data_IF_760306566879
#
_entry.id   IF_760306566879
#
_cell.length_a   1.000
_cell.length_b   1.000
_cell.length_c   1.000
_cell.angle_alpha   90.00
_cell.angle_beta   90.00
_cell.angle_gamma   90.00
#
_symmetry.space_group_name_H-M   'P 1'
#
loop_
_entity.id
_entity.type
_entity.pdbx_description
1 polymer ?
#
# COMPACT_ATOMS: atom_id res chain seq x y z
N UNK A 1 1.08 -11.38 -21.52
CA UNK A 1 2.00 -10.63 -22.61
C UNK A 1 3.16 -10.87 -22.43
N UNK A 2 3.68 -11.17 -20.46
CA UNK A 2 5.13 -11.15 -19.98
C UNK A 2 5.32 -12.54 -19.06
N UNK A 3 5.14 -13.57 -20.36
CA UNK A 3 5.82 -14.62 -19.32
C UNK A 3 6.76 -14.72 -18.92
N UNK A 4 6.65 -15.09 -17.46
CA UNK A 4 8.20 -15.35 -16.56
C UNK A 4 9.22 -14.22 -15.99
N UNK A 5 8.49 -12.94 -16.34
CA UNK A 5 8.81 -11.92 -15.72
C UNK A 5 8.04 -11.55 -14.09
N UNK A 6 9.40 -11.52 -13.29
CA UNK A 6 8.79 -11.83 -11.54
C UNK A 6 8.46 -10.42 -11.02
N UNK A 7 7.41 -10.33 -11.01
CA UNK A 7 6.92 -9.22 -10.12
C UNK A 7 6.88 -9.24 -8.57
N UNK A 8 6.78 -8.24 -7.73
CA UNK A 8 6.96 -8.13 -6.33
C UNK A 8 5.40 -8.23 -6.24
N UNK A 9 4.64 -9.20 -4.97
CA UNK A 9 3.41 -9.33 -4.95
C UNK A 9 2.60 -8.35 -3.76
N UNK A 10 3.60 -8.15 -3.03
CA UNK A 10 3.60 -7.26 -1.56
C UNK A 10 4.76 -6.23 -1.42
N UNK A 11 3.96 -5.09 -1.14
CA UNK A 11 5.12 -4.23 -0.33
C UNK A 11 5.53 -4.65 1.07
N UNK A 12 6.51 -4.60 1.70
CA UNK A 12 6.90 -5.22 3.12
C UNK A 12 6.79 -3.58 4.07
N UNK A 13 6.30 -3.20 5.33
CA UNK A 13 6.50 -2.36 5.56
C UNK A 13 7.63 -2.44 6.89
N UNK A 14 9.19 -2.04 7.39
CA UNK A 14 9.35 -2.45 8.60
C UNK A 14 8.46 -1.53 9.55
N UNK A 15 7.96 -2.85 10.31
CA UNK A 15 6.51 -2.11 11.60
C UNK A 15 7.14 -1.90 12.75
N UNK A 16 9.27 -1.77 13.11
CA UNK A 16 9.18 -1.86 14.77
C UNK A 16 9.96 -0.25 14.12
N UNK A 17 10.04 0.31 13.26
CA UNK A 17 10.53 1.51 12.91
C UNK A 17 9.49 2.51 11.83
N UNK A 18 8.45 2.17 11.91
CA UNK A 18 7.11 2.61 10.77
C UNK A 18 6.47 4.00 11.56
N UNK A 19 6.80 4.87 11.78
CA UNK A 19 5.78 6.15 12.44
C UNK A 19 5.17 6.91 11.40
N UNK A 20 4.24 7.86 11.90
CA UNK A 20 3.97 8.77 11.21
C UNK A 20 4.59 9.46 10.27
N UNK A 21 5.86 10.01 10.44
CA UNK A 21 7.06 10.71 9.69
C UNK A 21 7.97 9.78 9.00
N UNK A 22 7.99 8.97 9.57
CA UNK A 22 9.29 7.83 8.69
C UNK A 22 8.54 6.33 8.54
N UNK A 23 8.91 5.67 7.29
CA UNK A 23 8.28 4.49 6.93
C UNK A 23 9.66 3.89 6.04
N UNK A 24 9.93 3.22 6.34
CA UNK A 24 10.88 2.07 5.49
C UNK A 24 10.47 1.02 4.84
N UNK A 25 10.13 0.56 3.45
CA UNK A 25 9.16 -0.38 2.86
C UNK A 25 10.39 -0.96 1.88
N UNK A 26 10.13 -2.55 1.69
CA UNK A 26 11.07 -3.03 0.83
C UNK A 26 9.95 -4.54 -0.03
N UNK A 27 11.05 -4.14 -1.34
CA UNK A 27 9.81 -4.95 -2.29
C UNK A 27 10.99 -5.64 -3.13
N UNK A 28 10.51 -6.92 -3.31
CA UNK A 28 11.22 -8.04 -3.77
C UNK A 28 9.93 -8.83 -4.82
N UNK A 29 10.27 -9.91 -5.00
CA UNK A 29 11.35 -9.55 -6.29
C UNK A 29 11.48 -8.78 -7.60
N UNK A 30 12.42 -8.10 -7.93
CA UNK A 30 12.31 -7.27 -9.16
C UNK A 30 13.68 -8.52 -9.61
N UNK A 31 13.07 -7.89 -11.59
CA UNK A 31 14.13 -8.28 -12.50
C UNK A 31 15.03 -7.35 -12.25
N UNK A 32 16.26 -7.95 -12.53
CA UNK A 32 17.79 -7.16 -12.15
C UNK A 32 17.48 -5.41 -13.04
N UNK A 33 17.94 -4.64 -12.96
CA UNK A 33 17.57 -3.15 -12.85
C UNK A 33 16.39 -2.86 -12.78
N UNK A 34 15.51 -3.16 -12.09
CA UNK A 34 14.25 -2.86 -12.23
C UNK A 34 13.90 -1.96 -10.86
N UNK A 35 14.62 -2.48 -9.89
CA UNK A 35 14.78 -1.89 -9.00
C UNK A 35 15.26 -1.02 -8.39
N UNK A 36 16.59 -0.49 -9.16
CA UNK A 36 17.43 1.29 -9.40
C UNK A 36 16.15 1.74 -10.19
N UNK A 37 15.17 1.66 -11.49
CA UNK A 37 14.50 2.53 -12.26
C UNK A 37 13.19 2.67 -11.44
N UNK A 38 12.46 2.02 -11.06
CA UNK A 38 11.22 2.01 -9.68
C UNK A 38 11.74 3.03 -8.30
N UNK A 39 12.96 2.89 -8.13
CA UNK A 39 13.28 3.61 -6.66
C UNK A 39 13.95 4.93 -7.26
N UNK A 40 14.17 5.00 -8.45
CA UNK A 40 14.75 6.25 -8.81
C UNK A 40 13.38 7.27 -9.38
N UNK A 41 12.28 6.17 -10.15
CA UNK A 41 10.97 6.91 -10.33
C UNK A 41 10.07 7.56 -8.93
N UNK A 42 10.28 6.59 -8.29
CA UNK A 42 9.51 7.21 -7.24
C UNK A 42 10.03 8.10 -6.35
N UNK A 43 11.18 8.00 -5.97
CA UNK A 43 11.92 8.94 -5.38
C UNK A 43 11.59 10.32 -5.86
N UNK A 44 11.60 10.67 -7.27
CA UNK A 44 11.45 12.12 -7.94
C UNK A 44 10.20 12.19 -7.93
N UNK A 45 9.14 11.44 -7.84
CA UNK A 45 7.82 11.73 -7.84
C UNK A 45 7.44 12.17 -6.49
N UNK A 46 8.17 11.50 -5.36
CA UNK A 46 7.75 11.58 -3.82
C UNK A 46 8.15 12.80 -3.58
N UNK A 47 9.51 13.53 -3.94
CA UNK A 47 10.09 15.07 -3.89
C UNK A 47 9.10 16.14 -4.47
N UNK A 48 8.67 15.63 -5.30
CA UNK A 48 8.50 17.24 -6.52
C UNK A 48 6.57 17.20 -6.39
N UNK A 49 6.12 16.41 -6.58
CA UNK A 49 4.46 16.19 -6.94
C UNK A 49 3.83 15.69 -6.13
N UNK A 50 4.02 15.26 -4.66
CA UNK A 50 3.06 15.06 -3.58
C UNK A 50 2.41 16.50 -3.19
N UNK A 51 1.16 16.54 -3.29
CA UNK A 51 0.44 17.61 -2.57
C UNK A 51 0.82 18.34 -1.02
N UNK A 52 0.89 19.23 -0.68
CA UNK A 52 0.76 19.74 0.61
C UNK A 52 0.56 21.32 0.59
N UNK A 53 0.61 21.26 1.97
CA UNK A 53 -0.16 22.98 2.03
C UNK A 53 1.31 23.83 2.78
N UNK A 54 1.58 25.39 2.33
CA UNK A 54 1.93 25.95 2.76
C UNK A 54 1.60 27.66 2.49
N UNK A 55 2.20 28.46 3.17
CA UNK A 55 2.28 29.78 3.46
C UNK A 55 2.69 30.36 1.90
N UNK A 56 1.52 31.09 1.35
CA UNK A 56 1.97 32.08 0.18
C UNK A 56 2.64 33.17 0.10
N UNK A 57 1.49 33.88 1.04
CA UNK A 57 1.70 35.37 1.48
C UNK A 57 1.37 35.38 2.85
N UNK A 58 2.28 36.83 3.68
CA UNK A 58 2.14 36.92 4.88
C UNK A 58 1.56 38.85 4.99
N UNK A 59 1.04 38.85 6.14
CA UNK A 59 0.52 40.54 6.72
C UNK A 59 1.23 40.46 7.91
N UNK A 60 2.08 41.48 8.52
CA UNK A 60 2.35 41.46 10.07
C UNK A 60 1.94 42.92 9.94
N UNK A 61 1.39 43.07 10.96
CA UNK A 61 0.76 44.85 11.46
C UNK A 61 2.41 45.51 11.62
N UNK A 62 2.36 46.80 10.84
CA UNK A 62 3.20 47.56 11.38
C UNK A 62 4.55 47.26 10.00
N UNK A 63 4.26 46.27 9.30
CA UNK A 63 5.41 46.00 9.09
C UNK A 63 5.14 46.55 6.69
N UNK A 64 5.78 47.70 6.46
CA UNK A 64 5.50 47.77 5.14
C UNK A 64 6.37 46.27 3.83
N UNK A 65 6.98 45.92 4.48
CA UNK A 65 8.50 45.36 3.52
C UNK A 65 8.85 44.00 4.29
N UNK A 66 9.53 42.72 4.13
CA UNK A 66 10.27 41.76 4.46
C UNK A 66 11.51 42.60 5.34
N UNK A 67 11.91 43.83 4.61
CA UNK A 67 12.94 43.86 5.43
C UNK A 67 13.00 45.01 6.90
N UNK A 68 11.74 45.54 6.92
CA UNK A 68 11.46 45.87 7.61
C UNK A 68 12.09 45.47 9.62
N UNK A 69 12.53 46.29 10.43
CA UNK A 69 12.14 46.03 11.71
C UNK A 69 10.74 46.08 12.48
N UNK A 70 10.37 45.38 13.49
CA UNK A 70 9.15 44.82 14.33
C UNK A 70 9.61 45.89 15.76
N UNK A 71 8.90 47.16 16.16
CA UNK A 71 9.21 47.27 17.36
C UNK A 71 8.59 46.72 18.45
N UNK A 72 9.17 46.19 19.49
CA UNK A 72 8.92 45.51 20.33
C UNK A 72 9.01 43.82 20.45
N UNK A 73 9.60 43.71 19.13
CA UNK A 73 10.00 42.22 18.89
C UNK A 73 11.00 41.90 18.49
N UNK A 74 12.18 40.87 19.17
CA UNK A 74 13.70 40.60 19.11
C UNK A 74 13.82 40.10 17.53
N UNK A 75 13.13 39.59 16.98
CA UNK A 75 13.36 38.97 15.61
C UNK A 75 12.91 40.01 14.33
N UNK A 76 13.52 40.02 13.45
CA UNK A 76 13.07 41.19 12.11
C UNK A 76 11.61 40.21 11.21
N UNK A 77 11.23 40.97 10.48
CA UNK A 77 9.78 40.44 9.77
C UNK A 77 10.87 39.05 8.77
N UNK A 78 12.07 39.61 8.25
CA UNK A 78 12.87 37.99 7.88
C UNK A 78 12.69 36.92 8.08
N UNK A 79 13.53 37.06 9.72
CA UNK A 79 13.66 35.97 10.87
C UNK A 79 11.94 35.15 10.98
N UNK A 80 10.97 36.41 11.03
CA UNK A 80 9.54 35.57 11.45
C UNK A 80 9.23 34.37 9.85
N UNK A 81 9.39 35.54 8.79
CA UNK A 81 8.76 34.75 7.58
C UNK A 81 10.06 33.11 6.75
N UNK A 82 11.14 33.19 7.71
CA UNK A 82 11.86 32.53 7.68
C UNK A 82 11.26 31.24 8.70
N UNK A 83 10.68 31.48 9.43
CA UNK A 83 10.62 30.54 10.90
C UNK A 83 8.81 30.41 10.20
N UNK A 84 8.18 31.14 10.17
CA UNK A 84 6.76 30.98 9.71
C UNK A 84 7.40 29.61 8.16
N UNK A 85 7.82 29.80 7.49
CA UNK A 85 7.84 28.49 6.80
C UNK A 85 8.43 27.25 6.70
N UNK A 86 9.14 26.95 8.21
CA UNK A 86 9.39 26.25 9.18
C UNK A 86 7.90 24.68 9.35
N UNK A 87 7.01 25.79 9.82
CA UNK A 87 5.92 24.96 10.15
C UNK A 87 5.52 24.10 9.24
N UNK A 88 5.47 22.90 9.45
CA UNK A 88 4.54 22.10 8.69
C UNK A 88 2.65 22.05 9.19
N UNK A 89 2.32 22.65 8.01
CA UNK A 89 0.67 22.71 8.01
C UNK A 89 -0.15 21.75 7.17
N UNK A 90 -1.30 21.00 8.04
CA UNK A 90 -2.10 20.17 6.98
C UNK A 90 -3.48 20.91 6.84
N UNK A 91 -3.92 20.80 5.67
CA UNK A 91 -4.99 21.57 5.50
C UNK A 91 -5.66 20.69 4.49
N UNK A 92 -7.06 20.62 5.09
CA UNK A 92 -8.75 19.77 4.62
C UNK A 92 -9.25 20.54 3.57
N UNK A 93 -9.46 20.13 2.39
CA UNK A 93 -10.18 20.64 1.42
C UNK A 93 -8.99 21.57 0.27
N UNK A 94 -9.91 22.58 -0.40
CA UNK A 94 -9.62 23.08 -1.89
C UNK A 94 -9.28 24.84 -1.60
N UNK A 95 -8.84 25.33 -2.25
CA UNK A 95 -8.59 26.43 -1.98
C UNK A 95 -7.80 27.02 -1.08
N UNK A 96 -7.82 28.54 -1.40
CA UNK A 96 -7.17 29.67 0.20
C UNK A 96 -7.71 29.54 1.43
N UNK A 97 -6.91 29.41 2.13
CA UNK A 97 -7.66 29.83 3.52
C UNK A 97 -6.51 30.91 4.43
N UNK A 98 -6.54 31.72 5.42
CA UNK A 98 -6.24 32.59 6.20
C UNK A 98 -6.28 32.03 7.74
N UNK A 99 -5.13 32.17 8.10
CA UNK A 99 -4.99 32.25 9.52
C UNK A 99 -4.19 33.22 10.18
N UNK A 100 -4.56 33.49 11.35
CA UNK A 100 -3.69 34.59 12.21
C UNK A 100 -3.15 33.79 13.18
N UNK A 101 -2.27 34.90 13.54
CA UNK A 101 -1.27 35.00 14.88
C UNK A 101 -1.51 36.60 15.64
N UNK A 102 -1.18 36.13 17.14
CA UNK A 102 -1.86 37.11 17.92
C UNK A 102 -0.80 37.01 19.06
N UNK A 103 -0.44 37.88 19.68
CA UNK A 103 0.33 38.31 20.87
C UNK A 103 0.50 39.55 21.07
N UNK A 104 -0.30 39.71 22.52
CA UNK A 104 0.12 40.85 23.30
C UNK A 104 0.62 41.00 24.34
N UNK A 105 1.00 39.96 24.86
CA UNK A 105 2.07 39.75 26.04
C UNK A 105 3.51 39.07 25.68
N UNK A 106 4.26 39.78 26.60
CA UNK A 106 5.47 39.48 26.68
C UNK A 106 6.00 37.85 26.85
N UNK A 107 7.03 37.23 26.04
CA UNK A 107 7.56 35.81 26.30
C UNK A 107 7.37 35.48 24.51
N UNK A 108 8.19 34.23 24.47
CA UNK A 108 8.11 33.21 23.27
C UNK A 108 6.82 33.23 22.82
N UNK A 109 6.88 32.93 21.19
CA UNK A 109 5.30 32.85 20.16
C UNK A 109 5.52 31.95 19.50
N UNK A 110 4.98 30.86 19.98
CA UNK A 110 4.93 29.60 19.58
C UNK A 110 4.15 29.05 18.29
N UNK A 111 4.15 27.91 17.88
CA UNK A 111 3.37 27.41 16.38
C UNK A 111 2.30 26.96 16.92
N UNK A 112 2.40 26.72 17.78
CA UNK A 112 0.76 26.31 18.82
C UNK A 112 0.21 27.23 19.38
N UNK A 113 0.29 28.40 18.93
CA UNK A 113 -0.62 30.00 19.53
C UNK A 113 -0.79 30.27 17.90
N UNK A 114 -0.93 29.75 17.36
CA UNK A 114 -1.69 30.24 15.63
C UNK A 114 -3.23 29.85 15.71
N UNK A 115 -3.62 30.58 15.87
CA UNK A 115 -5.48 30.60 15.20
C UNK A 115 -5.69 29.88 13.87
N UNK A 116 -6.38 28.68 14.31
CA UNK A 116 -6.51 28.21 12.94
C UNK A 116 -8.39 27.41 12.66
N UNK A 117 -8.61 27.55 11.58
CA UNK A 117 -10.12 26.58 11.31
C UNK A 117 -9.79 25.93 11.70
N UNK A 118 -10.97 24.97 11.65
CA UNK A 118 -10.99 23.35 11.75
C UNK A 118 -10.69 22.48 10.64
N UNK A 119 -10.63 23.22 8.98
CA UNK A 119 -9.81 22.72 8.40
C UNK A 119 -8.14 22.53 8.25
N UNK A 120 -7.72 23.58 9.05
CA UNK A 120 -6.22 23.54 9.02
C UNK A 120 -5.69 22.75 10.18
N UNK A 121 -4.73 22.20 10.60
CA UNK A 121 -4.09 21.65 11.92
C UNK A 121 -2.58 21.80 11.99
N UNK A 122 -2.08 22.42 12.59
CA UNK A 122 -0.43 22.51 12.82
C UNK A 122 0.00 21.62 13.47
N UNK A 123 0.68 21.23 12.45
CA UNK A 123 1.45 19.90 13.02
C UNK A 123 2.44 19.42 13.80
N UNK A 124 3.19 20.82 14.37
CA UNK A 124 4.54 20.87 14.83
C UNK A 124 3.83 21.90 15.87
N UNK A 125 3.27 22.38 16.93
CA UNK A 125 3.17 23.43 17.83
C UNK A 125 4.26 24.05 18.75
N UNK A 126 5.25 23.30 18.90
CA UNK A 126 6.72 23.36 19.64
C UNK A 126 7.69 24.52 18.34
N UNK A 127 7.36 25.04 17.45
CA UNK A 127 8.60 25.88 16.77
C UNK A 127 8.21 27.19 17.57
N UNK A 128 9.72 27.92 17.34
CA UNK A 128 9.53 29.29 17.78
C UNK A 128 9.40 29.61 16.63
N UNK A 129 8.43 30.83 16.35
CA UNK A 129 8.38 32.20 15.68
C UNK A 129 8.80 33.41 15.89
N UNK A 130 8.76 33.74 17.05
CA UNK A 130 9.18 35.36 17.79
C UNK A 130 9.20 35.20 19.27
N UNK A 131 9.65 36.43 19.59
CA UNK A 131 9.94 36.80 21.26
C UNK A 131 9.71 38.58 21.20
N UNK A 132 8.57 38.20 21.86
CA UNK A 132 7.99 39.64 22.04
C UNK A 132 8.36 40.23 23.67
N UNK A 133 8.81 41.93 23.38
CA UNK A 133 9.29 42.33 24.57
C UNK A 133 8.23 43.02 25.29
N UNK A 134 8.40 43.45 26.28
CA UNK A 134 7.77 44.28 26.94
C UNK A 134 7.24 45.04 26.10
N UNK A 135 5.85 45.33 26.23
CA UNK A 135 4.84 46.15 25.55
C UNK A 135 4.93 46.57 23.86
N UNK A 136 5.73 45.29 23.74
CA UNK A 136 5.57 44.67 21.81
C UNK A 136 4.33 44.03 22.21
N UNK A 137 3.86 44.47 20.87
CA UNK A 137 2.63 43.90 19.93
C UNK A 137 2.81 42.41 18.56
N UNK A 138 2.67 41.35 18.37
CA UNK A 138 2.56 40.56 17.24
C UNK A 138 1.19 40.64 16.83
N UNK A 139 0.56 41.21 15.49
CA UNK A 139 -0.44 40.48 14.69
C UNK A 139 0.62 40.26 13.48
N UNK A 140 -0.01 38.79 12.83
CA UNK A 140 0.40 38.30 11.94
C UNK A 140 -0.78 37.33 10.94
N UNK A 141 -1.09 37.71 10.05
CA UNK A 141 -1.56 36.87 9.30
C UNK A 141 -1.51 36.40 7.84
N UNK A 142 -1.34 35.08 7.69
CA UNK A 142 -0.92 34.00 7.10
C UNK A 142 -1.42 33.93 5.95
N UNK A 143 -1.53 33.61 4.56
CA UNK A 143 -2.29 33.53 3.57
C UNK A 143 -1.52 31.53 3.31
N UNK A 144 -2.47 30.72 3.84
CA UNK A 144 -2.20 29.03 3.23
C UNK A 144 -3.18 28.62 2.06
N UNK A 145 -1.95 28.00 0.78
CA UNK A 145 -2.82 27.23 0.01
C UNK A 145 -2.15 25.78 -0.23
N UNK A 146 -2.89 24.72 -0.98
CA UNK A 146 -2.62 23.71 -1.62
C UNK A 146 -1.62 23.86 -2.65
N UNK A 147 -0.71 23.02 -2.83
CA UNK A 147 0.28 23.01 -4.03
C UNK A 147 1.03 22.11 -3.75
N UNK A 148 1.88 22.29 -5.29
CA UNK A 148 3.15 20.83 -5.64
C UNK A 148 4.19 21.46 -5.93
N UNK A 149 5.67 20.99 -5.09
CA UNK A 149 6.78 21.13 -5.38
C UNK A 149 7.34 22.89 -4.91
N UNK A 150 7.36 23.36 -5.52
CA UNK A 150 8.10 24.91 -4.80
C UNK A 150 7.57 25.95 -6.01
N UNK A 151 6.83 27.46 -5.30
CA UNK A 151 6.63 28.40 -5.89
C UNK A 151 7.08 29.46 -5.38
N UNK A 152 7.49 29.97 -6.50
CA UNK A 152 8.39 31.82 -6.42
C UNK A 152 7.26 32.65 -5.63
N UNK A 153 8.12 33.77 -4.73
CA UNK A 153 6.99 34.41 -4.25
C UNK A 153 6.28 35.38 -5.71
N UNK A 154 7.29 35.42 -7.01
CA UNK A 154 6.78 36.10 -7.78
C UNK A 154 5.09 35.88 -8.72
N UNK A 155 5.18 34.28 -8.54
CA UNK A 155 4.56 33.45 -8.81
C UNK A 155 2.90 33.57 -7.66
N UNK A 156 3.25 33.64 -6.43
CA UNK A 156 2.19 33.74 -5.54
C UNK A 156 2.02 35.44 -5.26
N UNK A 157 2.43 35.74 -6.08
CA UNK A 157 1.51 37.18 -5.97
C UNK A 157 0.38 37.40 -7.22
N UNK A 158 -0.43 36.62 -6.16
CA UNK A 158 -2.15 36.98 -7.29
C UNK A 158 -2.59 38.48 -7.32
N UNK A 159 -3.59 38.78 -7.96
CA UNK A 159 -3.79 39.98 -8.27
C UNK A 159 -5.31 40.36 -7.33
N UNK A 160 -5.58 39.25 -6.66
CA UNK A 160 -6.52 39.04 -5.55
C UNK A 160 -6.17 39.60 -4.51
N UNK A 161 -4.67 39.58 -4.04
CA UNK A 161 -4.07 39.40 -2.81
C UNK A 161 -4.09 40.58 -2.24
N UNK A 162 -4.31 41.45 -0.86
CA UNK A 162 -4.99 42.53 -0.40
C UNK A 162 -4.05 42.97 -0.58
N UNK A 163 -3.72 44.81 -0.57
CA UNK A 163 -2.53 45.76 0.36
C UNK A 163 -2.00 45.16 1.55
N UNK A 164 -1.09 45.34 1.43
CA UNK A 164 -0.22 44.94 2.45
C UNK A 164 0.34 43.45 2.65
N UNK A 165 -0.03 42.70 1.90
CA UNK A 165 0.16 41.29 2.28
C UNK A 165 1.75 41.31 1.40
N UNK A 166 2.83 40.57 1.81
CA UNK A 166 4.24 40.47 1.50
C UNK A 166 3.82 39.12 0.95
N UNK A 167 4.10 38.58 -0.41
CA UNK A 167 3.98 37.55 -1.18
C UNK A 167 5.68 36.59 -0.67
N UNK A 168 5.23 35.28 -0.66
CA UNK A 168 6.82 34.60 -0.39
C UNK A 168 6.88 33.40 -0.70
N UNK A 169 7.81 33.09 -1.38
CA UNK A 169 8.14 31.77 -1.90
C UNK A 169 7.57 30.51 -1.09
N UNK A 170 7.04 29.30 -1.55
CA UNK A 170 5.99 28.30 -0.82
C UNK A 170 6.59 27.08 -1.33
N UNK A 171 7.28 26.36 -0.12
CA UNK A 171 7.67 24.87 -0.80
C UNK A 171 6.27 24.07 -0.36
N UNK A 172 6.08 23.08 -1.24
CA UNK A 172 4.27 22.47 -0.76
C UNK A 172 4.44 21.17 -0.87
N UNK A 173 6.23 20.56 -0.68
CA UNK A 173 6.12 19.12 -0.38
C UNK A 173 5.98 18.55 1.18
N UNK A 174 5.76 17.78 1.17
CA UNK A 174 5.27 17.39 3.01
C UNK A 174 6.35 16.06 3.09
N UNK A 175 7.16 15.70 1.91
CA UNK A 175 8.36 14.80 2.04
C UNK A 175 9.20 15.22 1.92
N UNK A 176 10.04 15.11 3.06
CA UNK A 176 11.42 16.31 3.23
C UNK A 176 12.43 15.74 2.96
N UNK A 177 12.78 14.06 2.84
CA UNK A 177 13.86 13.23 2.77
C UNK A 177 13.43 11.70 2.08
N UNK A 178 13.93 11.37 1.13
CA UNK A 178 13.49 9.84 0.26
C UNK A 178 15.18 9.21 0.15
N UNK A 179 15.38 8.31 0.40
CA UNK A 179 16.90 7.55 0.29
C UNK A 179 16.13 6.12 -0.11
N UNK A 180 16.88 5.10 -1.02
CA UNK A 180 16.38 3.97 -1.60
C UNK A 180 17.80 3.20 -2.15
N UNK A 181 17.59 2.20 -1.36
CA UNK A 181 18.83 1.26 -1.25
C UNK A 181 17.94 -0.31 -2.60
N UNK A 182 19.23 -1.03 -3.61
CA UNK A 182 18.99 -2.03 -3.88
C UNK A 182 19.68 -3.06 -3.39
N UNK A 183 19.47 -3.90 -3.15
CA UNK A 183 20.11 -5.36 -2.90
C UNK A 183 20.04 -6.42 -3.78
N UNK A 184 20.73 -7.43 -3.72
CA UNK A 184 20.50 -8.92 -4.58
C UNK A 184 19.42 -9.61 -3.92
N UNK A 185 18.36 -10.09 -4.38
CA UNK A 185 17.28 -10.70 -3.35
C UNK A 185 17.80 -12.60 -4.07
N UNK A 186 17.47 -13.36 -3.51
CA UNK A 186 17.39 -14.87 -3.40
C UNK A 186 15.77 -15.18 -3.60
N UNK A 187 15.27 -16.03 -4.53
CA UNK A 187 14.05 -16.27 -4.76
C UNK A 187 14.97 -18.11 -5.56
N UNK A 188 14.07 -18.61 -4.42
CA UNK A 188 14.75 -20.15 -4.26
C UNK A 188 15.62 -20.42 -4.71
N UNK A 189 16.14 -20.68 -5.98
CA UNK A 189 17.45 -21.27 -6.45
C UNK A 189 18.19 -20.18 -7.36
N UNK A 190 17.74 -19.43 -7.93
CA UNK A 190 17.76 -18.09 -8.99
C UNK A 190 18.32 -16.79 -7.49
N UNK A 191 19.43 -16.57 -7.68
CA UNK A 191 20.23 -15.17 -7.29
C UNK A 191 20.25 -13.91 -7.62
N UNK A 192 20.04 -13.76 -8.85
CA UNK A 192 19.70 -12.97 -9.88
C UNK A 192 18.51 -11.51 -9.67
N UNK A 193 18.15 -11.35 -8.67
CA UNK A 193 16.54 -10.17 -8.54
C UNK A 193 17.14 -9.54 -7.64
N UNK A 194 16.38 -8.58 -7.84
CA UNK A 194 16.36 -6.72 -7.20
C UNK A 194 15.47 -7.18 -5.86
N UNK A 195 16.39 -6.35 -4.74
CA UNK A 195 15.07 -5.79 -3.90
C UNK A 195 15.40 -4.71 -3.44
N UNK A 196 13.98 -3.99 -3.84
CA UNK A 196 14.44 -2.52 -3.66
C UNK A 196 13.81 -2.11 -1.94
N UNK A 197 14.56 -1.25 -1.26
CA UNK A 197 14.61 -1.15 -0.24
C UNK A 197 14.01 0.60 0.05
N UNK A 198 13.21 1.13 0.24
CA UNK A 198 13.18 2.78 0.11
C UNK A 198 12.91 3.44 1.68
N UNK A 199 13.36 4.26 2.01
CA UNK A 199 12.97 5.02 3.32
C UNK A 199 12.35 6.10 2.57
N UNK A 200 11.49 6.83 4.04
CA UNK A 200 10.63 7.85 3.18
C UNK A 200 10.52 8.82 4.60
N UNK A 201 10.58 10.05 4.25
CA UNK A 201 11.10 10.88 5.69
C UNK A 201 10.10 12.05 5.63
N UNK A 202 8.54 12.13 5.98
CA UNK A 202 7.64 13.09 5.65
C UNK A 202 7.32 14.44 6.99
N UNK A 203 7.19 15.19 7.02
CA UNK A 203 6.70 16.30 7.78
C UNK A 203 4.95 15.99 8.37
N UNK A 204 4.83 15.23 8.64
CA UNK A 204 3.37 14.38 9.54
C UNK A 204 1.74 14.77 8.33
N UNK A 205 2.17 15.13 7.42
CA UNK A 205 0.87 16.17 6.48
C UNK A 205 0.22 14.63 6.27
N UNK A 206 1.21 13.98 5.51
CA UNK A 206 0.58 12.96 4.47
C UNK A 206 2.03 11.60 5.24
N UNK A 207 1.19 10.25 5.86
CA UNK A 207 2.03 9.34 6.23
C UNK A 207 2.90 8.79 5.03
N UNK A 208 3.69 8.02 5.52
CA UNK A 208 4.91 7.47 3.92
C UNK A 208 4.45 6.46 3.26
N UNK A 209 3.30 5.71 3.96
CA UNK A 209 2.79 4.76 3.17
C UNK A 209 2.06 5.51 2.29
N UNK A 210 0.77 6.54 2.28
CA UNK A 210 -0.39 6.51 1.44
C UNK A 210 0.69 7.73 0.51
N UNK A 211 2.15 8.88 0.66
CA UNK A 211 2.97 8.97 -0.09
C UNK A 211 3.35 7.75 -0.77
N UNK A 212 4.11 6.98 -0.24
CA UNK A 212 4.34 5.86 -1.54
C UNK A 212 3.21 5.54 -2.24
N UNK A 213 1.96 4.99 -1.71
CA UNK A 213 1.24 4.68 -2.78
C UNK A 213 0.47 6.05 -4.00
N UNK A 214 0.13 7.41 -3.50
CA UNK A 214 -0.09 8.66 -4.67
C UNK A 214 1.26 8.71 -5.19
N UNK A 215 2.38 8.16 -5.28
CA UNK A 215 3.48 8.60 -5.84
C UNK A 215 3.48 7.39 -6.94
N UNK A 216 3.13 6.16 -6.63
CA UNK A 216 3.09 4.97 -7.34
C UNK A 216 2.06 5.12 -9.03
N UNK A 217 0.56 5.27 -7.79
CA UNK A 217 -0.42 5.53 -8.42
C UNK A 217 0.18 7.19 -10.34
N UNK A 218 0.92 8.08 -9.35
CA UNK A 218 0.99 9.22 -10.02
C UNK A 218 2.10 8.89 -11.38
N UNK A 219 2.82 7.30 -10.93
CA UNK A 219 4.00 6.91 -11.87
C UNK A 219 3.18 6.70 -13.11
N UNK A 220 1.97 5.74 -12.47
CA UNK A 220 1.41 4.74 -13.58
C UNK A 220 0.40 5.76 -14.45
N UNK A 221 -0.26 6.13 -13.77
CA UNK A 221 -1.05 7.21 -14.84
C UNK A 221 -0.08 8.00 -16.03
N UNK A 222 0.66 8.73 -15.58
CA UNK A 222 1.93 8.93 -16.55
C UNK A 222 2.62 7.89 -17.37
N UNK A 223 2.95 6.72 -17.12
CA UNK A 223 2.90 5.65 -18.22
C UNK A 223 1.93 4.69 -19.23
N UNK A 224 0.56 5.68 -18.70
CA UNK A 224 -0.70 4.74 -19.27
C UNK A 224 -0.76 5.46 -21.07
N UNK A 225 -0.03 6.58 -21.10
CA UNK A 225 -0.25 7.62 -22.61
C UNK A 225 0.61 6.93 -23.59
N UNK A 226 1.61 6.05 -22.88
CA UNK A 226 2.43 5.25 -23.83
C UNK A 226 2.43 3.84 -23.97
N UNK A 227 0.97 3.52 -23.39
CA UNK A 227 0.47 2.18 -23.72
C UNK A 227 -0.46 2.13 -25.11
N UNK A 228 -0.03 1.65 -25.91
CA UNK A 228 -0.41 1.87 -27.08
C UNK A 228 -1.57 0.77 -27.78
N UNK A 229 -1.90 0.05 -26.49
CA UNK A 229 -2.97 -1.29 -26.75
C UNK A 229 -3.94 -0.89 -25.78
N UNK A 230 -4.96 -1.33 -26.17
CA UNK A 230 -6.38 -1.84 -25.11
C UNK A 230 -5.24 -2.87 -23.90
N UNK A 231 -5.20 -2.26 -22.61
CA UNK A 231 -4.77 -3.23 -21.24
C UNK A 231 -6.61 -3.70 -21.44
N UNK A 232 -6.83 -5.23 -21.93
CA UNK A 232 -7.07 -5.98 -20.97
C UNK A 232 -6.91 -6.41 -19.61
N UNK A 233 -7.61 -5.79 -18.69
CA UNK A 233 -7.39 -5.68 -17.24
C UNK A 233 -7.14 -6.92 -16.92
N UNK A 234 -6.12 -6.74 -16.25
CA UNK A 234 -5.20 -8.92 -15.93
C UNK A 234 -5.74 -9.27 -14.71
N UNK A 235 -6.53 -9.91 -15.55
CA UNK A 235 -7.73 -11.06 -14.92
C UNK A 235 -7.41 -11.54 -13.92
N UNK A 236 -7.84 -10.95 -12.75
CA UNK A 236 -7.44 -11.60 -11.05
C UNK A 236 -7.02 -12.93 -11.63
N UNK A 237 -6.00 -13.52 -11.40
CA UNK A 237 -5.78 -14.88 -11.74
C UNK A 237 -6.32 -15.65 -11.15
N UNK A 238 -7.35 -16.10 -12.74
CA UNK A 238 -8.91 -16.52 -11.48
C UNK A 238 -8.64 -17.57 -10.59
N UNK A 239 -10.16 -17.96 -9.85
CA UNK A 239 -9.78 -18.33 -8.64
C UNK A 239 -9.11 -20.19 -9.08
N UNK A 240 -9.33 -20.37 -10.08
CA UNK A 240 -9.27 -21.16 -10.35
C UNK A 240 -7.84 -21.86 -10.71
N UNK A 241 -6.83 -21.02 -11.28
CA UNK A 241 -5.30 -21.50 -11.39
C UNK A 241 -4.81 -21.13 -9.89
N UNK A 242 -5.15 -20.27 -8.64
CA UNK A 242 -4.92 -20.35 -7.38
C UNK A 242 -5.52 -21.56 -6.89
N UNK A 243 -6.51 -22.43 -6.98
CA UNK A 243 -7.00 -23.33 -6.26
C UNK A 243 -6.21 -24.35 -7.09
N UNK A 244 -5.88 -24.52 -8.32
CA UNK A 244 -4.99 -25.44 -8.67
C UNK A 244 -3.66 -25.15 -8.33
N UNK A 245 -2.88 -24.26 -8.08
CA UNK A 245 -1.51 -24.12 -7.50
C UNK A 245 -1.31 -25.24 -6.14
N UNK A 246 -2.88 -24.71 -5.07
CA UNK A 246 -2.59 -24.87 -3.72
C UNK A 246 -2.96 -26.61 -3.90
N UNK A 247 -3.75 -27.01 -4.75
CA UNK A 247 -4.18 -28.53 -4.85
C UNK A 247 -2.99 -29.09 -5.51
N UNK A 248 -2.13 -28.74 -6.27
CA UNK A 248 -0.56 -29.62 -6.83
C UNK A 248 0.03 -29.55 -5.40
N UNK A 249 -0.16 -28.13 -4.51
CA UNK A 249 1.21 -27.97 -3.75
C UNK A 249 0.56 -29.26 -2.46
N UNK A 250 -0.51 -29.52 -2.06
CA UNK A 250 -1.12 -30.91 -1.20
C UNK A 250 -0.89 -32.06 -2.28
N UNK A 251 -1.01 -32.59 -3.32
CA UNK A 251 -0.83 -33.56 -3.89
C UNK A 251 0.45 -33.94 -3.84
N UNK A 252 1.64 -33.13 -3.73
CA UNK A 252 2.90 -33.24 -3.93
C UNK A 252 3.55 -33.34 -2.17
N UNK A 253 2.67 -33.10 -1.31
CA UNK A 253 3.03 -33.46 0.25
C UNK A 253 3.45 -34.93 0.45
N UNK A 254 4.24 -35.15 1.23
CA UNK A 254 4.45 -36.71 1.66
C UNK A 254 3.33 -37.04 2.53
N UNK A 255 3.44 -38.33 2.32
CA UNK A 255 2.20 -39.37 3.35
C UNK A 255 3.03 -39.24 4.84
N UNK A 256 4.56 -38.84 4.65
CA UNK A 256 4.67 -38.99 6.03
C UNK A 256 4.33 -37.41 7.11
N UNK A 257 4.26 -36.43 6.31
CA UNK A 257 3.48 -35.27 7.02
C UNK A 257 1.81 -35.59 7.38
N UNK A 258 1.48 -36.34 7.21
CA UNK A 258 0.09 -37.15 7.71
C UNK A 258 0.03 -37.33 9.11
N UNK A 259 -0.84 -36.72 10.07
CA UNK A 259 -0.84 -37.64 11.31
C UNK A 259 -1.69 -38.96 11.75
N UNK A 260 -1.25 -39.69 10.70
CA UNK A 260 -1.49 -41.23 10.84
C UNK A 260 -0.91 -42.19 11.63
N UNK A 261 -2.10 -43.05 12.42
CA UNK A 261 -1.78 -44.10 13.17
C UNK A 261 -0.52 -45.05 12.15
N UNK A 262 0.32 -45.91 13.00
CA UNK A 262 1.91 -46.14 12.97
C UNK A 262 1.27 -47.78 11.98
N UNK A 263 0.27 -48.01 12.15
CA UNK A 263 -0.17 -49.16 11.24
C UNK A 263 -0.76 -48.57 10.22
N UNK A 264 -1.28 -47.80 9.65
CA UNK A 264 -1.99 -46.96 8.99
C UNK A 264 -0.34 -46.35 7.64
N UNK A 265 0.39 -45.90 8.51
CA UNK A 265 1.34 -45.37 8.07
C UNK A 265 2.68 -46.77 7.19
N UNK A 266 2.60 -47.76 8.02
CA UNK A 266 3.30 -48.71 7.74
C UNK A 266 3.29 -49.91 6.87
N UNK A 267 1.08 -49.69 6.51
CA UNK A 267 0.60 -50.10 5.13
C UNK A 267 0.97 -49.43 4.14
N UNK A 268 1.15 -48.06 4.03
CA UNK A 268 1.03 -47.12 2.96
C UNK A 268 2.66 -47.36 2.72
N UNK A 269 3.34 -47.25 3.07
CA UNK A 269 5.07 -47.86 3.10
C UNK A 269 4.89 -49.13 2.33
N UNK A 270 4.74 -50.28 2.93
CA UNK A 270 4.78 -51.21 2.30
C UNK A 270 3.84 -51.55 0.80
N UNK A 271 2.98 -50.52 0.58
CA UNK A 271 2.35 -50.43 -0.80
C UNK A 271 3.27 -49.22 -1.48
N UNK A 272 4.11 -48.88 -1.18
CA UNK A 272 4.84 -48.24 -2.12
C UNK A 272 4.31 -46.94 -2.46
N UNK A 273 3.43 -46.05 -1.26
CA UNK A 273 3.12 -44.63 -1.64
C UNK A 273 3.71 -43.79 -0.87
N UNK A 274 4.19 -43.07 -1.50
CA UNK A 274 5.26 -42.01 -0.89
C UNK A 274 4.48 -40.50 -0.62
N UNK A 275 3.54 -39.83 -1.65
CA UNK A 275 2.84 -39.21 -1.82
C UNK A 275 1.50 -38.99 -1.54
N UNK A 276 0.96 -37.78 -1.40
CA UNK A 276 -0.57 -37.71 -0.94
C UNK A 276 -1.36 -37.85 -2.77
N UNK A 277 -0.89 -37.86 -3.63
CA UNK A 277 -1.01 -37.88 -4.93
C UNK A 277 -1.34 -39.14 -5.61
N UNK A 278 -0.20 -40.20 -4.95
CA UNK A 278 -0.19 -41.96 -5.20
C UNK A 278 -1.25 -41.99 -4.19
N UNK A 279 -1.95 -41.71 -3.34
CA UNK A 279 -2.55 -42.43 -2.47
C UNK A 279 -4.22 -41.99 -3.32
N UNK A 280 -4.61 -40.78 -3.34
CA UNK A 280 -5.64 -40.41 -4.38
C UNK A 280 -6.24 -41.29 -5.06
N UNK A 281 -4.99 -42.04 -5.85
CA UNK A 281 -5.20 -42.45 -7.18
C UNK A 281 -5.28 -43.92 -7.26
N UNK A 282 -5.33 -44.70 -5.93
CA UNK A 282 -5.91 -45.56 -5.36
C UNK A 282 -7.33 -45.58 -5.54
N UNK A 283 -7.96 -46.57 -5.71
CA UNK A 283 -9.11 -47.38 -4.96
C UNK A 283 -9.63 -48.00 -3.72
N UNK A 284 -10.51 -47.56 -3.06
CA UNK A 284 -10.48 -48.30 -1.71
C UNK A 284 -10.95 -49.69 -1.72
N UNK A 285 -11.09 -50.15 -2.72
CA UNK A 285 -11.06 -51.23 -3.14
C UNK A 285 -9.65 -52.30 -3.31
N UNK A 286 -8.32 -51.74 -3.83
CA UNK A 286 -7.62 -51.88 -3.87
C UNK A 286 -6.66 -51.19 -2.19
N UNK A 287 -6.99 -50.55 -1.99
CA UNK A 287 -6.46 -50.32 -0.57
C UNK A 287 -6.72 -51.28 0.79
N UNK A 288 -8.13 -52.10 0.60
CA UNK A 288 -8.36 -53.18 1.20
C UNK A 288 -7.74 -54.44 0.47
N UNK A 289 -6.86 -54.56 -0.75
CA UNK A 289 -6.38 -55.50 -0.88
C UNK A 289 -4.68 -55.80 -0.12
N UNK A 290 -4.42 -54.79 0.28
CA UNK A 290 -2.82 -54.40 0.65
C UNK A 290 -2.66 -55.10 1.88
N UNK A 291 -1.94 -55.68 2.37
CA UNK A 291 -1.56 -57.13 3.50
C UNK A 291 -1.28 -55.51 5.03
N UNK A 292 -2.60 -56.27 5.43
CA UNK A 292 -2.76 -56.04 6.52
C UNK A 292 -3.64 -54.84 6.78
N UNK A 293 -3.96 -54.31 6.01
CA UNK A 293 -4.67 -52.99 5.71
C UNK A 293 -6.32 -53.17 5.95
N UNK A 294 -6.92 -52.78 6.88
CA UNK A 294 -7.95 -52.85 8.00
C UNK A 294 -9.16 -51.78 7.96
N UNK A 295 -10.41 -52.14 7.73
CA UNK A 295 -11.63 -51.05 7.86
C UNK A 295 -11.30 -49.98 8.49
N UNK A 296 -10.66 -49.83 9.92
CA UNK A 296 -10.23 -48.61 10.87
C UNK A 296 -9.12 -48.20 10.13
N UNK A 297 -8.31 -48.79 9.73
CA UNK A 297 -6.83 -47.83 8.66
C UNK A 297 -7.84 -46.61 7.73
N UNK A 298 -8.68 -47.64 6.54
CA UNK A 298 -9.08 -47.37 5.95
C UNK A 298 -9.99 -45.79 6.21
N UNK A 299 -10.90 -45.74 7.15
CA UNK A 299 -11.85 -44.72 7.82
C UNK A 299 -11.12 -43.42 8.53
N UNK A 300 -9.77 -44.11 8.82
CA UNK A 300 -8.80 -42.93 9.44
C UNK A 300 -8.06 -42.03 8.07
N UNK A 301 -7.96 -42.78 6.98
CA UNK A 301 -7.14 -41.86 5.46
C UNK A 301 -8.80 -41.53 5.42
N UNK A 302 -9.66 -41.99 5.16
CA UNK A 302 -11.11 -41.52 4.78
C UNK A 302 -11.25 -39.95 4.99
N UNK A 303 -11.29 -39.37 6.31
CA UNK A 303 -11.29 -38.75 7.25
C UNK A 303 -10.22 -37.50 7.11
N UNK A 304 -8.75 -38.09 6.72
CA UNK A 304 -7.83 -36.85 6.48
C UNK A 304 -7.89 -36.37 5.43
N UNK A 305 -8.09 -37.34 4.23
CA UNK A 305 -8.57 -36.83 3.23
C UNK A 305 -9.34 -36.18 2.80
N UNK A 306 -10.75 -36.50 3.06
CA UNK A 306 -11.81 -35.39 3.28
C UNK A 306 -11.87 -34.23 3.76
N UNK A 307 -10.97 -33.85 4.74
CA UNK A 307 -10.16 -32.89 5.52
C UNK A 307 -9.56 -31.90 4.51
N UNK A 308 -8.77 -32.37 3.73
CA UNK A 308 -7.95 -32.15 2.43
C UNK A 308 -8.66 -31.62 1.54
N UNK A 309 -10.20 -31.75 1.64
CA UNK A 309 -10.78 -31.97 0.31
C UNK A 309 -10.89 -32.65 -0.75
N UNK A 310 -10.08 -34.13 -0.62
CA UNK A 310 -9.82 -35.36 -1.56
C UNK A 310 -10.18 -36.47 -1.53
N UNK A 311 -10.92 -37.31 -2.54
CA UNK A 311 -11.19 -38.65 -2.08
C UNK A 311 -10.61 -39.60 -3.07
N UNK A 312 -10.73 -40.84 -2.90
CA UNK A 312 -10.19 -41.83 -3.62
C UNK A 312 -10.95 -42.21 -4.91
N UNK A 313 -9.67 -42.69 -5.69
CA UNK A 313 -10.18 -43.03 -7.17
C UNK A 313 -10.13 -42.04 -7.99
N UNK A 314 -9.31 -41.00 -7.74
CA UNK A 314 -9.09 -39.53 -8.87
C UNK A 314 -7.92 -39.83 -9.86
N UNK A 315 -8.42 -39.67 -11.03
CA UNK A 315 -7.30 -39.93 -12.34
C UNK A 315 -6.84 -38.40 -12.16
N UNK A 316 -5.40 -38.61 -12.67
CA UNK A 316 -4.27 -37.53 -12.71
C UNK A 316 -4.14 -37.81 -14.36
N UNK A 317 -3.98 -36.56 -15.13
CA UNK A 317 -2.98 -36.67 -16.53
C UNK A 317 -1.55 -36.35 -16.46
N UNK A 318 -1.06 -36.44 -17.19
CA UNK A 318 0.33 -35.81 -17.26
C UNK A 318 0.86 -34.73 -16.98
N UNK A 319 -0.21 -33.77 -16.52
CA UNK A 319 0.59 -32.40 -16.46
C UNK A 319 -0.85 -32.14 -15.35
N UNK A 320 -1.24 -33.11 -14.37
CA UNK A 320 -1.56 -32.77 -12.95
C UNK A 320 -2.95 -32.39 -12.85
N UNK A 321 -3.59 -32.49 -13.99
CA UNK A 321 -4.80 -32.37 -14.02
C UNK A 321 -6.15 -33.12 -13.31
N UNK A 322 -7.23 -32.92 -12.92
CA UNK A 322 -8.19 -33.94 -12.20
C UNK A 322 -8.64 -34.27 -13.55
N UNK A 323 -8.99 -35.54 -14.21
CA UNK A 323 -9.66 -36.25 -15.04
C UNK A 323 -11.01 -37.15 -14.21
N UNK A 324 -12.18 -36.32 -14.15
CA UNK A 324 -13.62 -37.61 -14.36
C UNK A 324 -13.46 -38.58 -14.99
N UNK A 325 -13.78 -39.53 -14.00
CA UNK A 325 -14.15 -40.45 -14.75
C UNK A 325 -14.77 -41.14 -15.95
N UNK A 326 -15.49 -39.75 -16.47
CA UNK A 326 -16.48 -39.72 -17.86
C UNK A 326 -15.51 -38.71 -18.52
N UNK A 327 -13.87 -38.94 -18.80
CA UNK A 327 -13.45 -38.67 -19.81
C UNK A 327 -13.72 -37.10 -20.27
N UNK A 328 -14.07 -36.12 -19.80
CA UNK A 328 -14.34 -34.76 -19.86
C UNK A 328 -14.00 -33.73 -18.66
N UNK A 329 -13.06 -32.71 -18.83
CA UNK A 329 -12.41 -31.70 -18.06
C UNK A 329 -13.47 -31.10 -16.94
N UNK A 330 -13.75 -31.46 -15.76
CA UNK A 330 -14.98 -31.23 -15.08
C UNK A 330 -14.66 -29.89 -14.66
N UNK A 331 -15.89 -28.73 -15.16
CA UNK A 331 -16.35 -27.38 -14.44
C UNK A 331 -16.99 -27.83 -13.56
N UNK A 332 -16.00 -27.08 -12.39
CA UNK A 332 -17.04 -27.19 -11.21
C UNK A 332 -17.76 -26.06 -11.12
N UNK A 333 -18.98 -25.51 -11.66
CA UNK A 333 -20.08 -24.80 -11.07
C UNK A 333 -20.26 -24.37 -9.70
N UNK A 334 -20.94 -23.40 -9.61
CA UNK A 334 -21.13 -23.04 -8.10
C UNK A 334 -22.57 -23.63 -7.52
N UNK A 335 -22.87 -23.30 -6.31
CA UNK A 335 -23.81 -24.35 -5.70
C UNK A 335 -24.98 -24.01 -6.31
N UNK A 336 -25.64 -24.46 -7.05
CA UNK A 336 -27.50 -24.29 -7.61
C UNK A 336 -28.20 -24.10 -6.04
N UNK A 337 -28.59 -23.15 -6.53
CA UNK A 337 -29.62 -22.29 -5.90
C UNK A 337 -30.58 -22.86 -6.32
N UNK A 338 -32.04 -23.32 -5.84
CA UNK A 338 -33.20 -23.45 -5.54
C UNK A 338 -34.01 -23.70 -6.71
N UNK A 339 -34.10 -25.20 -6.81
CA UNK A 339 -35.19 -25.59 -7.92
C UNK A 339 -36.81 -25.94 -6.68
N UNK A 340 -37.32 -24.82 -6.61
CA UNK A 340 -38.85 -25.15 -6.14
C UNK A 340 -40.09 -24.53 -7.02
N UNK A 341 -40.83 -25.90 -7.13
CA UNK A 341 -41.98 -26.32 -8.26
C UNK A 341 -42.99 -25.50 -9.16
N UNK A 342 -43.04 -24.93 -9.89
CA UNK A 342 -44.04 -24.62 -11.13
C UNK A 342 -44.83 -25.77 -11.06
N UNK A 343 -45.99 -26.80 -11.20
CA UNK A 343 -46.75 -27.62 -11.42
C UNK A 343 -47.55 -26.99 -12.46
N UNK A 344 -48.11 -27.05 -14.22
CA UNK A 344 -49.35 -27.40 -14.34
C UNK A 344 -50.11 -25.86 -14.25
N UNK A 345 -50.11 -25.88 -15.61
CA UNK A 345 -51.42 -24.98 -16.09
C UNK A 345 -53.37 -26.25 -16.82
N UNK A 346 -53.88 -25.62 -16.20
CA UNK A 346 -55.21 -26.05 -16.66
C UNK A 346 -56.00 -24.96 -17.37
N UNK A 347 -56.57 -24.78 -18.61
CA UNK A 347 -57.13 -23.45 -18.64
C UNK A 347 -59.01 -24.58 -19.18
N UNK A 348 -59.95 -24.33 -18.61
CA UNK A 348 -61.18 -24.07 -19.28
C UNK A 348 -62.02 -23.04 -18.62
N UNK A 349 -63.08 -22.47 -19.87
CA UNK A 349 -63.75 -21.50 -19.54
C UNK A 349 -64.71 -21.80 -18.46
N UNK A 350 -65.72 -20.90 -18.02
CA UNK A 350 -66.68 -19.95 -18.48
C UNK A 350 -67.03 -18.38 -17.85
#
# INVERSE_FOLDING_TARGET
MFKGFQKPKRLVANTETLNDRYGMFTAQPFERGFGSTIGTGLRRVLLSSIEGAAITAVRIDGVAHEFSPIPGVVEDATDIILNLKQVPFKMMGEGVRTVRLRADSPGEVMSGQIETDHDIEVLDRNMHIATVGPGGKLSIEMRLKSGRGYVSADRNNDEDLPVGYIPIDSVHSPVRKVNFSVEAARLGQMTDYDKLTIEVWTDGAISPADAIGQAAKLLKDHMAIFINFEELPESAEEPAERALSQMNEVLNRSVEELELSVRSYNCLKNANIQTIGDLVQKTEAEMLRTKNFGRKSLNEIKEILSGLGLTFGMKFDAQGRLVSPAGTPATIGPPSADEDEEEEASPVAE
#
